data_IF_282859722714
#
_entry.id   IF_282859722714
#
_cell.length_a   1.000
_cell.length_b   1.000
_cell.length_c   1.000
_cell.angle_alpha   90.00
_cell.angle_beta   90.00
_cell.angle_gamma   90.00
#
_symmetry.space_group_name_H-M   'P 1'
#
loop_
_entity.id
_entity.type
_entity.pdbx_description
1 polymer ?
#
# COMPACT_ATOMS: atom_id res chain seq x y z
N UNK A 1 -34.25 12.92 -24.32
CA UNK A 1 -33.74 13.43 -22.78
C UNK A 1 -32.20 12.93 -23.38
N UNK A 2 -30.99 14.54 -23.24
CA UNK A 2 -29.63 14.39 -23.60
C UNK A 2 -28.97 13.37 -22.45
N UNK A 3 -28.31 11.96 -23.17
CA UNK A 3 -27.52 11.07 -22.33
C UNK A 3 -26.70 12.25 -22.34
N UNK A 4 -26.33 12.61 -20.71
CA UNK A 4 -24.96 12.73 -20.08
C UNK A 4 -23.30 12.54 -20.87
N UNK A 5 -23.00 13.00 -21.86
CA UNK A 5 -21.32 13.12 -22.67
C UNK A 5 -20.50 12.47 -21.26
N UNK A 6 -19.72 11.31 -21.53
CA UNK A 6 -19.04 10.98 -20.42
C UNK A 6 -17.88 11.70 -20.82
N UNK A 7 -17.55 13.00 -19.47
CA UNK A 7 -16.50 13.67 -19.88
C UNK A 7 -15.26 12.89 -19.54
N UNK A 8 -14.22 12.75 -20.62
CA UNK A 8 -13.00 12.33 -20.95
C UNK A 8 -11.91 12.65 -19.53
N UNK A 9 -11.92 12.37 -18.59
CA UNK A 9 -10.78 12.49 -17.50
C UNK A 9 -9.80 12.15 -18.59
N UNK A 10 -8.86 13.87 -18.56
CA UNK A 10 -7.52 14.07 -18.98
C UNK A 10 -6.46 13.62 -17.42
N UNK A 11 -5.87 12.27 -17.81
CA UNK A 11 -5.25 11.45 -17.13
C UNK A 11 -4.45 12.56 -15.98
N UNK A 12 -4.63 13.42 -15.07
CA UNK A 12 -3.61 13.87 -14.02
C UNK A 12 -3.12 12.56 -13.44
N UNK A 13 -1.47 13.27 -13.25
CA UNK A 13 -0.92 11.89 -12.30
C UNK A 13 -0.92 12.53 -11.03
N UNK A 14 -0.93 11.61 -10.04
CA UNK A 14 -0.93 11.66 -9.02
C UNK A 14 0.65 12.52 -8.37
N UNK A 15 0.55 13.22 -7.69
CA UNK A 15 1.54 14.30 -7.06
C UNK A 15 1.83 14.14 -5.31
N UNK A 16 0.96 13.48 -4.91
CA UNK A 16 0.62 13.31 -3.56
C UNK A 16 0.55 11.87 -3.11
N UNK A 17 1.19 11.62 -2.08
CA UNK A 17 0.80 10.36 -1.16
C UNK A 17 0.07 11.05 0.55
N UNK A 18 -1.72 10.71 0.13
CA UNK A 18 -2.65 11.11 1.28
C UNK A 18 -2.26 9.66 2.14
N UNK A 19 -2.06 10.22 3.35
CA UNK A 19 -1.99 8.99 4.76
C UNK A 19 -3.43 9.73 5.37
N UNK A 20 -4.50 8.83 5.40
CA UNK A 20 -5.98 9.20 6.17
C UNK A 20 -5.93 7.87 7.05
N UNK A 21 -6.28 8.29 8.50
CA UNK A 21 -6.80 7.74 9.41
C UNK A 21 -7.87 7.58 9.98
N UNK A 22 -8.42 5.68 9.79
CA UNK A 22 -9.69 5.88 9.96
C UNK A 22 -10.08 6.01 11.71
N UNK A 23 -10.95 6.93 11.64
CA UNK A 23 -11.61 7.18 13.39
C UNK A 23 -12.25 6.27 14.50
N UNK A 24 -12.44 5.01 13.71
CA UNK A 24 -13.14 3.99 13.89
C UNK A 24 -12.10 2.96 14.40
N UNK A 25 -11.53 2.50 13.83
CA UNK A 25 -10.75 1.00 13.87
C UNK A 25 -9.29 1.67 13.86
N UNK A 26 -9.09 2.57 13.21
CA UNK A 26 -7.69 3.51 13.94
C UNK A 26 -6.62 3.12 12.87
N UNK A 27 -6.99 2.43 11.72
CA UNK A 27 -5.97 1.84 10.77
C UNK A 27 -6.19 2.87 9.93
N UNK A 28 -4.63 3.12 9.12
CA UNK A 28 -4.47 4.31 8.24
C UNK A 28 -4.36 3.60 7.23
N UNK A 29 -4.82 4.24 6.03
CA UNK A 29 -4.62 4.13 4.67
C UNK A 29 -3.93 4.87 3.73
N UNK A 30 -3.36 5.08 2.71
CA UNK A 30 -2.42 5.88 1.69
C UNK A 30 -3.66 5.92 0.51
N UNK A 31 -3.94 6.81 -0.07
CA UNK A 31 -4.55 7.45 -0.89
C UNK A 31 -3.95 8.75 -1.89
N UNK A 32 -3.82 8.21 -3.45
CA UNK A 32 -3.50 9.39 -3.78
C UNK A 32 -4.56 10.66 -3.44
N UNK A 33 -4.37 11.89 -4.21
CA UNK A 33 -4.65 12.79 -3.85
C UNK A 33 -6.51 12.81 -5.05
N UNK A 34 -6.28 12.01 -5.75
CA UNK A 34 -7.06 11.72 -6.91
C UNK A 34 -8.71 10.24 -6.75
N UNK A 35 -8.01 10.06 -5.52
CA UNK A 35 -8.88 8.87 -4.92
C UNK A 35 -9.74 9.25 -3.46
N UNK A 36 -11.08 8.81 -3.62
CA UNK A 36 -11.56 9.34 -2.12
C UNK A 36 -11.26 7.97 -1.34
N UNK A 37 -11.03 8.75 0.07
CA UNK A 37 -10.60 8.28 1.00
C UNK A 37 -11.92 6.73 1.79
N UNK A 38 -11.47 5.23 1.81
CA UNK A 38 -12.34 4.51 2.31
C UNK A 38 -11.38 3.80 3.31
N UNK A 39 -12.18 3.05 4.46
CA UNK A 39 -11.67 2.53 5.23
C UNK A 39 -11.61 1.02 4.77
N UNK A 40 -10.53 0.37 4.18
CA UNK A 40 -10.54 -0.91 3.87
C UNK A 40 -10.77 -2.34 5.09
N UNK A 41 -10.65 -1.67 6.25
CA UNK A 41 -10.61 -2.78 7.52
C UNK A 41 -11.58 -3.32 8.07
N UNK A 42 -12.38 -1.88 8.23
CA UNK A 42 -14.13 -1.91 8.61
C UNK A 42 -15.32 -1.89 8.16
N UNK A 43 -15.10 -2.05 7.03
CA UNK A 43 -15.86 -1.41 5.64
C UNK A 43 -17.13 -1.01 6.63
N UNK A 44 -17.25 0.04 7.26
CA UNK A 44 -17.99 0.64 8.05
C UNK A 44 -17.79 2.22 7.37
N UNK A 45 -18.81 2.76 7.06
CA UNK A 45 -19.49 4.22 6.58
C UNK A 45 -18.34 4.89 7.99
N UNK A 46 -17.20 5.46 7.42
CA UNK A 46 -16.69 6.51 8.26
C UNK A 46 -15.96 7.20 8.02
N UNK A 47 -16.17 8.31 8.57
CA UNK A 47 -14.78 10.22 8.23
C UNK A 47 -13.55 9.34 8.46
N UNK A 48 -12.40 9.64 7.43
CA UNK A 48 -11.45 9.40 7.35
C UNK A 48 -10.56 10.58 7.34
N UNK A 49 -9.92 10.89 8.42
CA UNK A 49 -8.87 12.21 8.85
C UNK A 49 -7.40 11.97 8.64
N UNK A 50 -7.05 13.22 7.58
CA UNK A 50 -6.02 13.02 7.16
C UNK A 50 -4.92 13.66 7.72
N UNK A 51 -3.77 12.60 8.27
CA UNK A 51 -2.94 12.66 9.00
C UNK A 51 -1.42 13.24 8.33
N UNK A 52 -1.25 12.45 6.93
CA UNK A 52 -0.19 13.20 6.37
C UNK A 52 -0.24 13.20 4.63
N UNK A 53 0.33 14.35 4.29
CA UNK A 53 0.69 14.91 2.86
C UNK A 53 1.66 14.87 2.45
N UNK A 54 2.25 13.89 2.23
CA UNK A 54 3.69 13.85 1.29
C UNK A 54 3.83 14.04 -0.35
N UNK A 55 4.75 14.69 -0.63
CA UNK A 55 4.90 14.56 -2.33
C UNK A 55 5.84 12.91 -2.73
N UNK A 56 4.63 12.71 -3.63
CA UNK A 56 5.21 11.17 -4.03
C UNK A 56 6.27 10.93 -4.68
N UNK A 57 7.13 10.32 -4.01
CA UNK A 57 8.51 9.60 -4.26
C UNK A 57 8.54 8.39 -3.86
N UNK A 58 9.85 7.51 -4.65
CA UNK A 58 9.94 6.41 -4.49
C UNK A 58 9.90 6.04 -3.19
N UNK A 59 11.02 6.80 -2.54
CA UNK A 59 10.91 6.43 -1.34
C UNK A 59 9.98 6.73 -0.02
N UNK A 60 8.96 7.62 -0.56
CA UNK A 60 8.10 7.86 0.27
C UNK A 60 6.90 5.82 0.30
N UNK A 61 6.54 5.84 -1.48
CA UNK A 61 6.38 4.70 -1.67
C UNK A 61 6.86 3.72 -0.89
N UNK A 62 8.04 3.19 -0.69
CA UNK A 62 8.72 2.57 -0.22
C UNK A 62 8.56 2.64 1.20
N UNK A 63 8.97 3.72 1.81
CA UNK A 63 8.75 3.45 3.48
C UNK A 63 6.87 3.28 3.57
N UNK A 64 6.13 4.03 2.50
CA UNK A 64 4.50 2.97 3.05
C UNK A 64 4.45 1.29 2.89
N UNK A 65 5.44 1.01 2.03
CA UNK A 65 5.07 -0.30 1.84
C UNK A 65 6.03 -1.42 3.71
N UNK A 66 6.86 -0.96 3.50
CA UNK A 66 7.46 -1.47 4.82
C UNK A 66 6.13 -1.22 5.73
N UNK A 67 5.93 0.11 6.45
CA UNK A 67 5.01 0.32 7.52
C UNK A 67 3.79 -0.67 6.95
N UNK A 68 3.35 -1.16 6.02
CA UNK A 68 1.52 -2.02 5.57
C UNK A 68 2.37 -3.01 5.62
N UNK A 69 3.52 -3.46 5.28
CA UNK A 69 4.04 -5.29 5.80
C UNK A 69 4.58 -5.62 6.96
N UNK A 70 5.20 -4.41 7.88
CA UNK A 70 5.04 -4.92 8.65
C UNK A 70 3.96 -4.80 9.88
N UNK A 71 2.46 -3.88 9.65
CA UNK A 71 1.36 -4.11 10.16
C UNK A 71 0.80 -5.67 9.89
N UNK A 72 1.00 -6.07 8.42
CA UNK A 72 0.36 -6.97 8.12
C UNK A 72 0.98 -8.03 8.95
N UNK A 73 2.26 -8.33 9.00
CA UNK A 73 3.00 -9.27 10.51
C UNK A 73 2.37 -8.97 11.85
N UNK A 74 2.24 -8.08 12.00
CA UNK A 74 1.69 -7.78 13.37
C UNK A 74 0.14 -8.13 13.48
N UNK A 75 -0.59 -8.11 12.61
CA UNK A 75 -1.77 -8.36 13.00
C UNK A 75 -1.99 -9.73 12.37
N UNK A 76 -1.01 -10.63 11.91
CA UNK A 76 -1.18 -12.01 11.86
C UNK A 76 -0.71 -12.52 12.91
N UNK A 77 0.42 -12.07 13.49
CA UNK A 77 0.91 -12.34 15.33
C UNK A 77 -0.19 -12.14 15.92
N UNK A 78 -0.93 -11.07 15.89
CA UNK A 78 -2.12 -10.59 17.08
C UNK A 78 -3.18 -11.71 16.71
N UNK A 79 -3.75 -12.41 15.52
CA UNK A 79 -4.55 -13.05 15.34
C UNK A 79 -4.13 -14.24 15.75
N UNK A 80 -2.67 -14.92 15.87
CA UNK A 80 -2.31 -16.23 16.63
C UNK A 80 -2.37 -16.53 17.78
N UNK A 81 -1.77 -14.92 18.25
CA UNK A 81 -1.85 -15.14 19.73
C UNK A 81 -3.18 -14.58 20.74
N UNK A 82 -4.33 -14.06 19.55
CA UNK A 82 -5.78 -14.60 20.21
C UNK A 82 -6.44 -15.71 19.54
N UNK A 83 -5.97 -16.41 18.82
CA UNK A 83 -6.52 -18.24 18.77
C UNK A 83 -6.79 -18.73 19.84
N UNK A 84 -8.37 -18.93 19.67
CA UNK A 84 -8.65 -19.95 21.05
C UNK A 84 -9.20 -21.10 19.93
N UNK A 85 -8.66 -22.70 20.51
CA UNK A 85 -8.63 -23.92 19.18
C UNK A 85 -10.05 -24.32 19.89
N UNK A 86 -10.52 -23.62 20.78
CA UNK A 86 -12.16 -23.98 21.18
C UNK A 86 -13.02 -23.29 20.11
N UNK A 87 -12.98 -22.36 19.46
CA UNK A 87 -13.61 -21.35 18.77
C UNK A 87 -13.92 -21.86 17.07
N UNK A 88 -13.44 -22.91 16.54
CA UNK A 88 -13.59 -23.19 15.25
C UNK A 88 -13.88 -24.87 15.00
N UNK A 89 -14.96 -25.47 14.38
CA UNK A 89 -15.40 -26.07 13.96
C UNK A 89 -14.18 -27.04 13.32
N UNK A 90 -14.02 -28.32 13.83
CA UNK A 90 -13.03 -29.23 13.06
C UNK A 90 -13.43 -29.59 11.82
N UNK A 91 -13.80 -28.94 10.91
CA UNK A 91 -13.42 -29.74 9.14
C UNK A 91 -11.91 -30.29 9.37
N UNK A 92 -12.34 -31.96 9.24
CA UNK A 92 -11.20 -33.16 9.30
C UNK A 92 -9.85 -32.66 7.62
N UNK A 93 -9.97 -31.88 7.06
CA UNK A 93 -9.24 -31.60 6.01
C UNK A 93 -8.44 -30.05 6.03
N UNK A 94 -8.87 -29.05 7.32
CA UNK A 94 -8.35 -27.93 7.60
C UNK A 94 -7.67 -27.55 8.91
N UNK A 95 -6.54 -27.51 8.46
CA UNK A 95 -5.40 -26.92 9.36
C UNK A 95 -5.52 -25.43 9.82
N UNK A 96 -5.87 -24.86 10.65
CA UNK A 96 -5.93 -23.49 10.50
C UNK A 96 -5.11 -22.75 11.34
N UNK A 97 -4.19 -23.87 12.15
CA UNK A 97 -2.48 -23.41 12.63
C UNK A 97 -1.59 -23.40 11.18
N UNK A 98 -1.33 -24.35 10.69
CA UNK A 98 -1.13 -24.30 9.37
C UNK A 98 -1.06 -23.62 8.12
N UNK A 99 -2.57 -23.38 7.82
CA UNK A 99 -2.54 -22.39 6.93
C UNK A 99 -1.87 -21.04 7.41
N UNK A 100 -1.98 -20.23 8.85
CA UNK A 100 -1.66 -19.30 9.24
C UNK A 100 -0.18 -19.19 9.51
N UNK A 101 0.30 -20.19 10.04
CA UNK A 101 1.50 -20.38 9.62
C UNK A 101 2.53 -19.96 8.22
N UNK A 102 1.80 -20.68 7.46
CA UNK A 102 1.90 -20.64 6.35
C UNK A 102 1.99 -18.99 5.72
N UNK A 103 0.85 -18.22 5.91
CA UNK A 103 0.29 -17.39 6.09
C UNK A 103 1.70 -16.04 6.52
N UNK A 104 1.68 -16.47 7.53
CA UNK A 104 3.01 -15.48 8.08
C UNK A 104 4.45 -15.92 7.28
N UNK A 105 4.81 -16.86 7.09
CA UNK A 105 5.54 -16.98 6.58
C UNK A 105 5.72 -16.13 4.46
N UNK A 106 4.48 -16.44 4.05
CA UNK A 106 4.34 -15.67 3.19
C UNK A 106 4.62 -13.90 3.04
N UNK A 107 4.54 -13.58 4.15
CA UNK A 107 4.38 -12.40 4.71
C UNK A 107 5.74 -11.77 5.23
N UNK A 108 6.07 -12.43 5.87
CA UNK A 108 7.69 -12.54 6.35
C UNK A 108 8.53 -12.06 5.13
N UNK A 109 8.24 -13.23 4.13
CA UNK A 109 8.93 -13.25 2.49
C UNK A 109 8.81 -11.93 2.16
N UNK A 110 7.43 -11.56 1.70
CA UNK A 110 7.25 -10.40 1.36
C UNK A 110 7.54 -9.15 2.11
N UNK A 111 7.76 -8.87 3.53
CA UNK A 111 8.30 -8.13 4.01
C UNK A 111 10.26 -7.84 4.16
N UNK A 112 10.82 -9.00 4.18
CA UNK A 112 12.15 -8.76 4.22
C UNK A 112 12.53 -8.03 2.43
N UNK A 113 11.32 -8.77 1.66
CA UNK A 113 11.48 -8.21 0.07
C UNK A 113 11.58 -6.61 -0.08
N UNK A 114 10.75 -6.04 0.67
CA UNK A 114 10.06 -4.96 0.67
C UNK A 114 11.33 -4.20 1.83
N UNK A 115 11.83 -4.31 2.85
CA UNK A 115 12.64 -4.34 3.33
C UNK A 115 14.12 -3.73 3.03
N UNK A 116 14.47 -4.49 1.91
CA UNK A 116 15.59 -4.97 0.97
C UNK A 116 15.01 -4.04 -0.22
N UNK A 117 14.07 -3.16 -0.67
CA UNK A 117 14.57 -2.47 -2.04
C UNK A 117 15.26 -1.52 -1.37
N UNK A 118 16.23 -1.42 -2.61
CA UNK A 118 17.22 -0.30 -2.97
C UNK A 118 16.35 0.91 -3.60
N UNK A 119 16.39 1.91 -2.99
CA UNK A 119 15.86 3.54 -3.59
C UNK A 119 16.21 3.81 -4.62
N UNK A 120 17.69 3.83 -4.53
CA UNK A 120 19.19 4.44 -5.13
C UNK A 120 19.00 4.49 -6.72
N UNK A 121 17.67 3.85 -7.47
CA UNK A 121 17.47 3.80 -8.99
C UNK A 121 17.17 5.22 -9.71
N UNK A 122 17.24 6.59 -8.95
CA UNK A 122 16.67 7.66 -9.54
C UNK A 122 17.57 8.83 -10.17
N UNK A 123 18.79 8.53 -9.85
CA UNK A 123 20.00 9.48 -10.56
C UNK A 123 20.27 9.38 -12.13
N UNK A 124 20.16 7.93 -12.32
CA UNK A 124 20.86 7.77 -13.77
C UNK A 124 20.61 7.81 -15.36
N UNK A 125 19.00 8.60 -15.22
CA UNK A 125 18.96 8.84 -16.70
C UNK A 125 18.22 9.98 -16.63
N UNK A 126 19.12 11.13 -16.45
CA UNK A 126 18.96 12.51 -16.95
C UNK A 126 20.39 13.20 -17.54
N UNK A 127 21.05 12.50 -17.75
CA UNK A 127 22.45 13.44 -18.32
C UNK A 127 23.02 12.51 -19.71
N UNK A 128 21.78 12.39 -20.64
CA UNK A 128 22.41 11.64 -22.02
C UNK A 128 21.40 12.44 -23.12
N UNK A 129 20.92 14.21 -22.73
CA UNK A 129 20.24 14.50 -23.93
C UNK A 129 21.47 16.20 -23.90
N UNK A 130 22.20 16.09 -23.62
CA UNK A 130 22.77 17.46 -24.07
C UNK A 130 24.48 17.03 -24.34
N UNK A 131 24.44 17.03 -25.75
CA UNK A 131 26.11 17.09 -26.21
C UNK A 131 26.08 16.08 -27.35
N UNK A 132 25.27 16.11 -28.17
CA UNK A 132 25.79 16.13 -30.02
C UNK A 132 24.99 17.08 -30.96
N UNK A 133 25.39 17.92 -31.31
CA UNK A 133 25.40 19.32 -32.26
C UNK A 133 26.33 20.30 -32.18
N UNK A 134 27.45 19.73 -32.59
CA UNK A 134 28.60 20.61 -33.36
C UNK A 134 28.74 19.94 -35.03
N UNK A 135 27.67 20.57 -35.92
CA UNK A 135 28.37 20.49 -37.12
C UNK A 135 29.96 21.56 -37.47
N UNK A 136 30.99 21.16 -38.37
CA UNK A 136 30.89 22.17 -39.58
C UNK A 136 31.96 21.17 -39.74
N UNK A 137 31.74 20.52 -41.40
CA UNK A 137 32.33 20.47 -42.21
C UNK A 137 33.26 22.10 -42.92
#
# INVERSE_FOLDING_TARGET
>A
MPTKKTSQTTKQKPQFMCIYLCEKCKMDSGYTELDKPVCRFCDRPTTMTLVSKKELSAEVLAERLKQTTDRMMQNLTGAYEAFDEDDFEKDEDFDPEKTLFELMAKAKKLRDAVHNLDTKESEKKQETKKGMGKRKE
#
